data_IF_697220202243
#
_entry.id   IF_697220202243
#
_cell.length_a   1.000
_cell.length_b   1.000
_cell.length_c   1.000
_cell.angle_alpha   90.00
_cell.angle_beta   90.00
_cell.angle_gamma   90.00
#
_symmetry.space_group_name_H-M   'P 1'
#
loop_
_entity.id
_entity.type
_entity.pdbx_description
1 polymer ?
#
# COMPACT_ATOMS: atom_id res chain seq x y z
N UNK A 1 -28.69 35.14 26.83
CA UNK A 1 -29.42 35.20 27.89
C UNK A 1 -29.80 34.16 28.50
N UNK A 2 -28.71 33.64 29.31
CA UNK A 2 -28.51 33.27 30.58
C UNK A 2 -29.83 32.29 30.81
N UNK A 3 -29.43 31.36 32.13
CA UNK A 3 -28.78 31.35 33.30
C UNK A 3 -28.54 29.94 34.03
N UNK A 4 -27.97 29.76 34.85
CA UNK A 4 -27.24 29.12 36.05
C UNK A 4 -27.95 27.58 36.48
N UNK A 5 -26.92 26.93 36.76
CA UNK A 5 -26.12 26.48 38.26
C UNK A 5 -26.92 26.15 39.36
N UNK A 6 -27.05 24.84 39.75
CA UNK A 6 -27.04 24.12 41.19
C UNK A 6 -26.40 23.19 41.77
N UNK A 7 -25.82 22.50 42.52
CA UNK A 7 -25.37 21.27 43.17
C UNK A 7 -25.77 21.03 44.06
N UNK A 8 -26.12 19.42 44.30
CA UNK A 8 -26.50 18.65 45.85
C UNK A 8 -26.35 17.25 45.68
N UNK A 9 -25.58 16.29 46.10
CA UNK A 9 -25.36 15.92 47.43
C UNK A 9 -25.84 14.46 48.00
N UNK A 10 -25.00 13.18 48.15
CA UNK A 10 -24.99 12.59 49.23
C UNK A 10 -26.25 11.50 49.78
N UNK A 11 -26.19 10.33 49.27
CA UNK A 11 -26.49 9.35 51.01
C UNK A 11 -25.08 8.18 50.82
N UNK A 12 -24.76 8.13 52.52
CA UNK A 12 -23.71 6.97 52.84
C UNK A 12 -24.86 6.26 54.12
N UNK A 13 -24.50 5.13 53.92
CA UNK A 13 -25.04 4.17 55.10
C UNK A 13 -24.11 3.29 54.80
N UNK A 14 -22.98 3.10 55.58
CA UNK A 14 -22.51 2.12 57.23
C UNK A 14 -22.85 0.63 56.67
N UNK A 15 -21.39 0.27 57.56
CA UNK A 15 -21.28 -1.19 58.25
C UNK A 15 -20.18 -1.02 58.70
N UNK A 16 -19.87 -1.76 59.97
CA UNK A 16 -18.85 -1.55 60.84
C UNK A 16 -18.10 -2.70 61.10
N UNK A 17 -16.49 -2.92 61.20
CA UNK A 17 -16.14 -4.01 62.29
C UNK A 17 -14.49 -4.15 61.52
N UNK A 18 -14.15 -4.18 63.16
CA UNK A 18 -12.75 -3.88 63.56
C UNK A 18 -11.38 -4.51 62.94
N UNK A 19 -10.10 -4.14 63.13
CA UNK A 19 -8.99 -4.86 63.24
C UNK A 19 -8.21 -5.82 62.16
N UNK A 20 -6.49 -4.84 62.10
CA UNK A 20 -5.70 -5.62 61.23
C UNK A 20 -4.60 -4.61 60.47
N UNK A 21 -3.50 -4.32 60.81
CA UNK A 21 -2.46 -3.71 59.85
C UNK A 21 -2.10 -4.56 59.53
N UNK A 22 -2.29 -5.10 57.98
CA UNK A 22 -2.04 -5.84 57.01
C UNK A 22 -1.09 -4.92 56.00
N UNK A 23 0.43 -4.83 55.51
CA UNK A 23 1.27 -4.02 55.04
C UNK A 23 0.92 -4.61 53.36
N UNK A 24 -0.42 -4.10 52.74
CA UNK A 24 -0.70 -4.17 51.40
C UNK A 24 0.52 -3.55 50.45
N UNK A 25 1.24 -4.56 49.46
CA UNK A 25 2.14 -4.13 48.72
C UNK A 25 1.28 -3.72 47.35
N UNK A 26 1.28 -2.69 47.19
CA UNK A 26 0.58 -2.06 46.33
C UNK A 26 0.53 -2.61 44.80
N UNK A 27 -0.47 -2.57 44.16
CA UNK A 27 -0.34 -3.60 42.78
C UNK A 27 0.58 -2.90 41.65
N UNK A 28 1.43 -3.89 41.33
CA UNK A 28 2.50 -3.29 40.32
C UNK A 28 1.51 -2.68 38.92
N UNK A 29 1.41 -1.36 38.55
CA UNK A 29 1.11 -0.84 37.17
C UNK A 29 1.68 -1.14 36.33
N UNK A 30 0.19 -2.08 35.51
CA UNK A 30 0.67 -2.51 34.69
C UNK A 30 0.98 -1.10 33.44
N UNK A 31 2.43 -1.42 32.54
CA UNK A 31 2.07 -0.45 31.60
C UNK A 31 1.16 0.04 30.62
N UNK A 32 0.52 0.95 30.41
CA UNK A 32 -0.24 1.03 29.60
C UNK A 32 0.19 1.64 28.53
N UNK A 33 0.38 0.40 27.40
CA UNK A 33 0.40 0.85 25.86
C UNK A 33 -0.73 1.99 25.58
N UNK A 34 -0.20 2.84 24.28
CA UNK A 34 -0.46 4.15 24.19
C UNK A 34 -0.82 3.74 22.33
N UNK A 35 -2.21 4.18 21.46
CA UNK A 35 -2.01 4.31 20.65
C UNK A 35 -1.35 4.76 19.91
N UNK A 36 -0.45 5.80 20.37
CA UNK A 36 0.94 6.19 19.21
C UNK A 36 1.93 5.34 19.95
N UNK A 37 2.04 4.69 20.58
CA UNK A 37 3.32 3.87 20.88
C UNK A 37 2.83 2.23 20.06
N UNK A 38 1.85 2.04 20.23
CA UNK A 38 1.34 1.22 18.80
C UNK A 38 1.74 1.17 17.37
N UNK A 39 1.30 2.35 17.45
CA UNK A 39 1.64 3.25 15.94
C UNK A 39 2.95 3.60 15.15
N UNK A 40 4.23 4.09 16.44
CA UNK A 40 5.62 3.88 15.88
C UNK A 40 6.12 2.33 16.25
N UNK A 41 5.57 1.21 17.32
CA UNK A 41 6.06 0.27 16.91
C UNK A 41 5.61 -0.46 15.30
N UNK A 42 4.02 -0.26 14.93
CA UNK A 42 3.55 -0.32 13.59
C UNK A 42 4.94 0.05 12.61
N UNK A 43 4.52 1.26 12.52
CA UNK A 43 5.93 1.40 11.23
C UNK A 43 7.10 1.63 11.06
N UNK A 44 7.77 0.91 12.96
CA UNK A 44 8.96 -0.13 12.42
C UNK A 44 8.77 -1.54 11.82
N UNK A 45 7.74 -1.98 11.98
CA UNK A 45 7.77 -3.00 11.25
C UNK A 45 7.40 -3.19 10.15
N UNK A 46 6.76 -2.22 9.54
CA UNK A 46 6.47 -2.23 8.13
C UNK A 46 8.25 -1.88 6.94
N UNK A 47 9.29 -0.98 7.79
CA UNK A 47 10.25 -0.81 7.42
C UNK A 47 11.01 -2.43 7.11
N UNK A 48 10.93 -3.23 7.93
CA UNK A 48 11.62 -4.78 7.39
C UNK A 48 10.93 -5.28 6.60
N UNK A 49 10.08 -5.56 5.75
CA UNK A 49 9.83 -5.69 4.07
C UNK A 49 10.65 -4.89 3.21
N UNK A 50 11.20 -3.22 3.35
CA UNK A 50 11.66 -2.90 2.13
C UNK A 50 13.55 -3.23 2.64
N UNK A 51 14.06 -4.04 3.49
CA UNK A 51 15.09 -4.45 3.54
C UNK A 51 15.50 -5.98 3.63
N UNK A 52 14.23 -6.64 2.76
CA UNK A 52 14.93 -8.10 1.87
C UNK A 52 14.91 -9.05 3.03
N UNK A 53 14.01 -8.94 4.42
CA UNK A 53 14.29 -9.84 4.99
C UNK A 53 13.02 -11.43 4.52
N UNK A 54 13.68 -12.81 4.60
CA UNK A 54 13.23 -13.57 4.47
C UNK A 54 11.91 -13.60 4.99
N UNK A 55 10.80 -14.25 3.77
CA UNK A 55 9.59 -14.49 4.27
C UNK A 55 8.94 -14.88 5.73
N UNK A 56 9.93 -15.60 6.27
CA UNK A 56 10.16 -16.86 7.91
C UNK A 56 9.57 -15.33 8.65
N UNK A 57 10.26 -13.89 8.78
CA UNK A 57 10.40 -12.88 9.46
C UNK A 57 9.45 -11.91 9.03
N UNK A 58 8.04 -11.80 8.37
CA UNK A 58 7.66 -10.74 7.89
C UNK A 58 6.44 -11.50 8.76
N UNK A 59 5.83 -11.16 9.67
CA UNK A 59 4.33 -10.87 10.22
C UNK A 59 3.39 -11.38 9.08
N UNK A 60 3.43 -12.59 9.30
CA UNK A 60 2.39 -12.89 8.16
C UNK A 60 0.85 -12.79 7.82
N UNK A 61 0.92 -11.49 7.46
CA UNK A 61 0.18 -11.00 6.81
C UNK A 61 -1.37 -11.75 6.31
N UNK A 62 -0.61 -13.01 5.63
CA UNK A 62 -1.16 -13.74 4.23
C UNK A 62 -1.47 -15.39 5.29
N UNK A 63 -1.58 -15.04 6.49
CA UNK A 63 -2.02 -16.14 7.04
C UNK A 63 -3.39 -16.58 7.12
N UNK A 64 -3.99 -17.72 6.48
CA UNK A 64 -5.56 -18.23 5.86
C UNK A 64 -6.00 -17.34 5.38
N UNK A 65 -5.00 -16.53 4.67
CA UNK A 65 -5.97 -15.42 3.02
C UNK A 65 -6.35 -16.88 2.34
N UNK A 66 -7.48 -16.83 1.54
CA UNK A 66 -7.74 -17.85 0.65
C UNK A 66 -8.31 -16.71 -0.39
N UNK A 67 -7.58 -17.54 -1.59
CA UNK A 67 -7.96 -16.98 -2.99
C UNK A 67 -8.94 -17.08 -3.03
N UNK A 68 -9.84 -15.90 -3.60
CA UNK A 68 -11.36 -15.64 -4.01
C UNK A 68 -11.31 -15.50 -5.38
N UNK A 69 -12.61 -16.55 -6.02
CA UNK A 69 -12.59 -16.77 -7.15
C UNK A 69 -13.39 -15.28 -7.85
N UNK A 70 -13.14 -15.44 -9.11
CA UNK A 70 -13.87 -14.19 -9.58
C UNK A 70 -15.56 -14.71 -10.07
N UNK A 71 -15.99 -14.31 -9.46
CA UNK A 71 -17.78 -14.89 -9.85
C UNK A 71 -18.18 -14.22 -11.18
N UNK A 72 -17.43 -12.85 -11.85
CA UNK A 72 -18.40 -12.11 -12.81
C UNK A 72 -17.31 -12.33 -14.18
N UNK A 73 -16.30 -13.29 -13.98
CA UNK A 73 -15.91 -13.42 -15.45
C UNK A 73 -15.73 -14.71 -15.74
N UNK A 74 -16.00 -15.36 -16.58
CA UNK A 74 -15.76 -16.62 -17.12
C UNK A 74 -14.61 -17.75 -17.51
N UNK A 75 -14.86 -18.84 -16.87
CA UNK A 75 -13.51 -19.57 -16.41
C UNK A 75 -12.81 -19.25 -18.01
N UNK A 76 -13.38 -19.16 -19.10
CA UNK A 76 -12.39 -19.38 -20.22
C UNK A 76 -12.40 -17.36 -20.75
N UNK A 77 -11.78 -16.66 -20.96
CA UNK A 77 -11.54 -15.76 -21.75
C UNK A 77 -10.77 -15.27 -22.55
N UNK A 78 -11.27 -15.17 -24.09
CA UNK A 78 -10.36 -14.81 -25.30
C UNK A 78 -9.90 -13.53 -24.94
N UNK A 79 -8.19 -13.62 -24.68
CA UNK A 79 -7.74 -12.46 -24.26
C UNK A 79 -7.08 -12.01 -25.85
N UNK A 80 -7.67 -11.10 -26.23
CA UNK A 80 -7.58 -10.60 -28.07
C UNK A 80 -5.80 -9.91 -28.39
N UNK A 81 -5.36 -10.85 -28.70
CA UNK A 81 -3.65 -10.28 -29.00
C UNK A 81 -3.84 -10.70 -29.97
N UNK A 82 -4.15 -8.93 -30.88
CA UNK A 82 -3.87 -8.45 -31.57
C UNK A 82 -2.77 -7.26 -32.08
N UNK A 83 -2.50 -7.41 -32.80
CA UNK A 83 -1.25 -6.22 -33.31
C UNK A 83 -2.19 -4.63 -32.13
N UNK A 84 -3.31 -4.28 -31.94
CA UNK A 84 -3.54 -3.21 -31.96
C UNK A 84 -3.98 -3.28 -29.98
N UNK A 85 -4.54 -4.36 -29.79
CA UNK A 85 -4.87 -4.84 -28.10
C UNK A 85 -4.59 -5.93 -27.54
N UNK A 86 -3.77 -5.80 -26.63
CA UNK A 86 -3.60 -6.96 -25.78
C UNK A 86 -4.38 -7.04 -24.62
N UNK A 87 -5.12 -7.77 -24.05
CA UNK A 87 -5.96 -7.93 -22.94
C UNK A 87 -4.97 -8.74 -21.81
N UNK A 88 -5.22 -8.51 -20.58
CA UNK A 88 -4.02 -9.30 -19.51
C UNK A 88 -5.39 -10.30 -18.99
N UNK A 89 -5.09 -11.01 -18.66
CA UNK A 89 -6.12 -12.11 -17.65
C UNK A 89 -5.18 -11.58 -15.86
N UNK A 90 -5.95 -10.60 -15.13
CA UNK A 90 -5.53 -10.03 -14.33
C UNK A 90 -5.26 -11.21 -13.06
N UNK A 91 -6.36 -12.38 -13.17
CA UNK A 91 -5.97 -13.96 -12.35
C UNK A 91 -4.94 -14.58 -12.40
N UNK A 92 -4.30 -14.12 -13.12
CA UNK A 92 -2.53 -14.72 -13.46
C UNK A 92 -1.54 -13.53 -13.29
N UNK A 93 -1.57 -12.49 -12.31
CA UNK A 93 -0.53 -11.72 -12.03
C UNK A 93 -0.34 -12.27 -10.80
N UNK A 94 1.12 -12.97 -10.50
CA UNK A 94 1.69 -13.40 -9.55
C UNK A 94 3.10 -12.77 -9.32
N UNK A 95 3.46 -12.15 -9.46
CA UNK A 95 4.44 -11.02 -9.69
C UNK A 95 4.54 -9.45 -9.86
N UNK A 96 5.05 -8.74 -9.29
CA UNK A 96 5.77 -7.60 -8.95
C UNK A 96 5.82 -6.69 -10.37
N UNK A 97 6.37 -7.62 -11.35
CA UNK A 97 6.58 -7.03 -13.11
C UNK A 97 5.83 -8.33 -13.75
N UNK A 98 5.26 -7.40 -14.27
CA UNK A 98 4.43 -8.20 -15.76
C UNK A 98 5.27 -8.78 -16.45
N UNK A 99 5.43 -9.78 -17.07
CA UNK A 99 6.09 -9.96 -18.58
C UNK A 99 6.08 -9.54 -19.38
N UNK A 100 7.46 -8.96 -20.13
CA UNK A 100 6.81 -8.19 -21.28
C UNK A 100 5.78 -9.16 -22.40
N UNK A 101 5.98 -10.13 -22.26
CA UNK A 101 4.61 -10.74 -23.37
C UNK A 101 2.83 -10.69 -22.64
N UNK A 102 3.08 -10.11 -21.81
CA UNK A 102 1.78 -10.11 -20.59
C UNK A 102 2.04 -8.79 -20.55
N UNK A 103 2.22 -8.00 -21.07
CA UNK A 103 1.89 -6.60 -20.88
C UNK A 103 0.59 -5.68 -21.93
N UNK A 104 -0.20 -5.37 -20.93
CA UNK A 104 -1.65 -4.83 -21.48
C UNK A 104 -1.11 -3.92 -22.60
N UNK A 105 -1.97 -3.58 -24.11
CA UNK A 105 -1.66 -2.78 -24.99
C UNK A 105 -2.84 -2.45 -25.65
N UNK A 106 -2.78 -1.24 -25.51
CA UNK A 106 -3.80 -0.02 -26.83
C UNK A 106 -3.09 0.48 -27.89
N UNK A 107 -3.50 0.77 -28.65
CA UNK A 107 -3.13 1.22 -30.06
C UNK A 107 -4.12 1.60 -31.03
N UNK A 108 -4.09 2.98 -31.65
CA UNK A 108 -4.96 3.31 -31.83
C UNK A 108 -4.85 3.22 -33.52
N UNK A 109 -3.50 3.16 -33.42
CA UNK A 109 -3.21 3.02 -35.39
C UNK A 109 -1.64 1.85 -35.73
N UNK A 110 -2.07 1.12 -34.86
CA UNK A 110 -0.75 0.09 -34.85
C UNK A 110 0.56 -0.11 -34.59
N UNK A 111 1.45 -0.75 -34.97
CA UNK A 111 2.71 -0.89 -34.54
C UNK A 111 3.54 -0.37 -36.25
N UNK A 112 3.90 0.79 -35.81
CA UNK A 112 5.27 1.67 -36.85
C UNK A 112 6.27 0.63 -36.59
N UNK A 113 6.74 0.42 -38.13
CA UNK A 113 8.42 0.31 -38.27
C UNK A 113 9.31 1.16 -37.96
N UNK A 114 10.24 1.68 -37.41
CA UNK A 114 10.85 2.84 -37.22
C UNK A 114 12.49 1.94 -37.33
N UNK A 115 13.07 3.13 -38.16
CA UNK A 115 14.52 2.78 -38.54
C UNK A 115 15.14 3.76 -37.35
N UNK A 116 16.26 3.09 -36.79
CA UNK A 116 16.66 3.78 -35.73
C UNK A 116 17.73 4.66 -35.83
N UNK A 117 18.68 4.03 -37.13
CA UNK A 117 19.53 4.94 -37.26
C UNK A 117 18.99 6.41 -37.81
N UNK A 118 17.99 6.59 -38.68
CA UNK A 118 17.68 7.76 -38.85
C UNK A 118 16.57 8.30 -38.21
N UNK A 119 16.02 7.91 -37.16
CA UNK A 119 15.02 8.20 -36.25
C UNK A 119 15.48 9.39 -35.64
N UNK A 120 14.49 10.79 -35.58
CA UNK A 120 14.80 11.96 -34.96
C UNK A 120 13.49 12.07 -33.86
N UNK A 121 13.81 12.74 -32.35
CA UNK A 121 12.53 12.73 -31.78
C UNK A 121 12.78 14.28 -31.82
N UNK A 122 11.90 14.89 -32.09
CA UNK A 122 12.01 16.19 -32.31
C UNK A 122 11.27 17.42 -30.80
N UNK A 123 12.03 18.18 -30.48
CA UNK A 123 11.42 18.99 -29.40
C UNK A 123 11.01 20.38 -29.81
N UNK A 124 10.21 20.92 -29.98
CA UNK A 124 9.88 22.16 -30.19
C UNK A 124 8.50 22.57 -29.45
N UNK A 125 8.15 23.77 -29.72
CA UNK A 125 6.80 24.69 -28.98
C UNK A 125 8.02 25.82 -28.66
N UNK A 126 7.13 25.82 -27.29
CA UNK A 126 7.63 27.12 -26.18
C UNK A 126 8.78 26.95 -25.55
N UNK A 127 9.97 26.34 -26.25
CA UNK A 127 11.34 26.13 -25.82
C UNK A 127 12.64 27.22 -26.85
N UNK A 128 13.55 27.65 -25.72
CA UNK A 128 14.41 28.82 -26.43
C UNK A 128 15.12 28.24 -28.23
N UNK A 129 15.38 26.97 -28.19
CA UNK A 129 15.77 26.61 -29.50
C UNK A 129 15.16 25.06 -29.11
N UNK A 130 14.60 25.02 -30.33
CA UNK A 130 14.19 23.79 -30.85
C UNK A 130 15.01 22.28 -30.94
N UNK A 131 15.08 21.13 -31.01
CA UNK A 131 15.87 20.13 -30.83
C UNK A 131 15.74 19.04 -31.85
N UNK A 132 16.36 17.95 -32.20
CA UNK A 132 15.85 17.25 -32.89
C UNK A 132 17.02 15.94 -32.43
N UNK A 133 16.96 15.02 -31.79
CA UNK A 133 17.82 13.62 -31.11
C UNK A 133 17.58 12.86 -31.43
N UNK A 134 18.47 11.70 -32.33
CA UNK A 134 18.68 10.58 -32.26
C UNK A 134 18.86 9.47 -31.26
N UNK A 135 18.41 8.48 -31.19
CA UNK A 135 18.01 7.35 -30.15
C UNK A 135 19.55 7.46 -29.74
N UNK A 136 20.50 7.51 -30.25
CA UNK A 136 21.89 7.63 -29.46
C UNK A 136 22.04 8.87 -28.36
N UNK A 137 21.67 9.55 -28.88
CA UNK A 137 21.47 11.53 -27.80
C UNK A 137 20.53 10.90 -27.01
N UNK A 138 19.84 10.62 -26.63
CA UNK A 138 18.65 10.01 -25.45
C UNK A 138 19.34 8.47 -24.67
N UNK A 139 19.96 8.21 -25.48
CA UNK A 139 20.89 6.63 -24.51
C UNK A 139 22.22 7.33 -23.63
N UNK A 140 22.33 8.48 -24.10
CA UNK A 140 23.36 9.00 -23.42
C UNK A 140 22.88 10.31 -22.19
N UNK A 141 21.98 10.15 -22.16
CA UNK A 141 21.22 10.97 -20.69
C UNK A 141 21.41 10.05 -19.48
N UNK A 142 21.69 10.91 -18.74
CA UNK A 142 21.49 10.63 -17.26
C UNK A 142 20.42 9.95 -16.81
#
# INVERSE_FOLDING_TARGET
MQRISTYDTNYLQDSSLAFGAEHRKGPKMATKTTRRDVIKSSLAMAGLGVLGLPEWAMPALAQGERLMEFTDLPDEINLIRDAERRIIDVRHIDNYFTPVNQFFTTQHYGHPQIDTAVYRLRVSGLVNEPLALSLADLRAMP
#
